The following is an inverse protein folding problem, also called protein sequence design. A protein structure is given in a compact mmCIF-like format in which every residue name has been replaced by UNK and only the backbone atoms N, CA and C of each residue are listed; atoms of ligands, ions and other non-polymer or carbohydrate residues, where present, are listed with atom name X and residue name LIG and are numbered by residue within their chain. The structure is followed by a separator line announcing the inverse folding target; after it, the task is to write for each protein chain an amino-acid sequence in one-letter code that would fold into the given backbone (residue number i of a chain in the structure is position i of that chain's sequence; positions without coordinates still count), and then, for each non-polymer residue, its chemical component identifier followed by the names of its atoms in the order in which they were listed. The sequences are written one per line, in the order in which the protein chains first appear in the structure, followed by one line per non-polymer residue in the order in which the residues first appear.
data_IF_799485297986
#
_entry.id   IF_799485297986
#
_cell.length_a   1.000
_cell.length_b   1.000
_cell.length_c   1.000
_cell.angle_alpha   90.00
_cell.angle_beta   90.00
_cell.angle_gamma   90.00
#
_symmetry.space_group_name_H-M   'P 1'
#
loop_
_entity.id
_entity.type
_entity.pdbx_description
1 polymer ?
#
# COMPACT_ATOMS: atom_id res chain seq x y z
N UNK A 1 25.93 -63.76 42.17
CA UNK A 1 26.28 -63.46 41.09
C UNK A 1 25.22 -63.04 40.17
N UNK A 2 24.44 -62.44 39.53
CA UNK A 2 23.53 -62.72 38.85
C UNK A 2 23.71 -61.31 37.44
N UNK A 3 24.11 -61.79 36.39
CA UNK A 3 24.08 -61.28 35.13
C UNK A 3 22.80 -60.49 34.33
N UNK A 4 22.70 -59.61 34.37
CA UNK A 4 21.77 -58.92 34.11
C UNK A 4 21.16 -58.96 32.31
N UNK A 5 19.40 -59.48 31.92
CA UNK A 5 19.36 -59.34 30.67
C UNK A 5 19.56 -57.71 29.89
N UNK A 6 19.25 -57.14 29.12
CA UNK A 6 19.47 -56.36 28.21
C UNK A 6 17.94 -56.21 27.23
N UNK A 7 17.04 -55.27 27.75
CA UNK A 7 15.87 -55.08 26.84
C UNK A 7 16.61 -53.95 25.76
N UNK A 8 15.69 -54.51 24.94
CA UNK A 8 15.65 -53.38 23.44
C UNK A 8 14.84 -52.21 23.59
N UNK A 9 14.98 -51.26 23.58
CA UNK A 9 14.02 -50.20 23.85
C UNK A 9 13.78 -49.71 22.29
N UNK A 10 12.18 -50.07 21.91
CA UNK A 10 11.65 -49.51 20.82
C UNK A 10 11.61 -48.11 21.03
N UNK A 11 12.46 -47.11 19.76
CA UNK A 11 11.63 -45.68 19.45
C UNK A 11 10.21 -45.60 18.60
N UNK A 12 9.28 -45.43 19.15
CA UNK A 12 8.23 -44.90 18.24
C UNK A 12 8.86 -43.69 17.24
N UNK A 13 8.68 -43.62 16.46
CA UNK A 13 8.71 -42.46 15.64
C UNK A 13 7.62 -41.81 15.28
N UNK A 14 7.30 -40.84 15.97
CA UNK A 14 5.75 -40.41 15.36
C UNK A 14 6.35 -38.92 14.51
N UNK A 15 6.22 -39.36 13.57
CA UNK A 15 6.02 -38.52 12.30
C UNK A 15 4.34 -37.25 12.46
N UNK A 16 5.41 -35.77 12.74
CA UNK A 16 4.05 -34.95 13.02
C UNK A 16 3.89 -34.89 11.55
N UNK A 17 2.72 -35.18 11.32
CA UNK A 17 1.89 -34.54 9.36
C UNK A 17 1.32 -32.79 9.88
N UNK A 18 2.10 -32.03 9.69
CA UNK A 18 1.74 -31.05 9.64
C UNK A 18 0.33 -30.68 9.00
N UNK A 19 -0.72 -30.22 9.35
CA UNK A 19 -1.92 -29.78 8.55
C UNK A 19 -1.93 -29.09 7.55
N UNK A 20 -2.49 -29.76 6.04
CA UNK A 20 -1.90 -28.59 5.48
C UNK A 20 -2.85 -27.35 5.64
N UNK A 21 -2.09 -26.10 5.51
CA UNK A 21 -2.54 -24.69 5.35
C UNK A 21 -3.50 -24.56 4.46
N UNK A 22 -4.73 -24.61 5.14
CA UNK A 22 -6.32 -24.04 4.13
C UNK A 22 -5.80 -22.72 4.39
N UNK A 23 -6.21 -22.15 2.65
CA UNK A 23 -6.25 -20.82 1.95
C UNK A 23 -7.43 -20.41 3.07
N UNK A 24 -7.89 -18.90 3.20
CA UNK A 24 -8.56 -18.33 4.16
C UNK A 24 -9.70 -18.38 2.97
N UNK A 25 -11.22 -18.40 4.22
CA UNK A 25 -12.32 -18.76 3.20
C UNK A 25 -12.89 -17.00 2.88
N UNK A 26 -13.60 -16.81 1.93
CA UNK A 26 -14.12 -15.39 1.66
C UNK A 26 -14.79 -14.40 3.00
N UNK A 27 -15.12 -15.41 4.08
CA UNK A 27 -15.88 -14.93 4.97
C UNK A 27 -14.68 -14.42 6.32
N UNK A 28 -13.59 -15.35 6.02
CA UNK A 28 -12.68 -15.08 6.85
C UNK A 28 -11.76 -13.63 6.00
N UNK A 29 -11.85 -13.68 5.18
CA UNK A 29 -11.12 -12.35 4.19
C UNK A 29 -12.71 -11.05 4.45
N UNK A 30 -13.65 -11.12 4.35
CA UNK A 30 -14.35 -10.28 5.08
C UNK A 30 -14.28 -9.86 6.10
N UNK A 31 -14.11 -10.87 7.32
CA UNK A 31 -13.86 -10.23 8.79
C UNK A 31 -12.56 -9.59 8.47
N UNK A 32 -10.94 -10.19 8.08
CA UNK A 32 -10.12 -9.48 8.12
C UNK A 32 -10.07 -8.29 7.48
N UNK A 33 -10.90 -7.96 6.34
CA UNK A 33 -10.38 -6.12 5.55
C UNK A 33 -11.83 -5.56 5.98
N UNK A 34 -13.03 -5.87 7.07
CA UNK A 34 -13.93 -5.07 7.43
C UNK A 34 -13.31 -4.26 8.89
N UNK A 35 -14.07 -2.88 8.43
CA UNK A 35 -13.65 -1.82 9.42
C UNK A 35 -13.23 -0.58 9.16
N UNK A 36 -12.49 0.42 9.67
CA UNK A 36 -12.65 1.22 8.69
C UNK A 36 -10.98 1.62 8.05
N UNK A 37 -10.99 2.36 7.20
CA UNK A 37 -10.26 2.21 6.25
C UNK A 37 -9.85 4.06 5.60
N UNK A 38 -8.82 4.58 5.45
CA UNK A 38 -8.52 6.06 5.37
C UNK A 38 -7.77 6.13 4.23
N UNK A 39 -7.68 7.13 3.13
CA UNK A 39 -6.75 7.81 2.52
C UNK A 39 -6.69 8.69 2.74
N UNK A 40 -4.74 9.07 2.93
CA UNK A 40 -4.25 9.82 3.11
C UNK A 40 -3.67 10.93 2.30
N UNK A 41 -3.87 10.71 1.29
CA UNK A 41 -3.66 11.42 0.12
C UNK A 41 -5.11 12.57 0.30
N UNK A 42 -4.62 13.93 0.23
CA UNK A 42 -5.74 15.09 0.47
C UNK A 42 -6.46 15.47 -0.95
N UNK A 43 -6.24 14.99 -1.93
CA UNK A 43 -6.60 14.82 -3.46
C UNK A 43 -8.21 14.35 -3.35
N UNK A 44 -8.31 13.05 -2.62
CA UNK A 44 -9.49 12.38 -2.32
C UNK A 44 -10.57 13.09 -1.49
N UNK A 45 -9.73 14.06 -0.56
CA UNK A 45 -10.60 14.55 0.53
C UNK A 45 -11.59 16.03 0.19
N UNK A 46 -12.60 16.41 0.66
CA UNK A 46 -13.25 17.66 1.02
C UNK A 46 -13.17 18.20 1.64
N UNK A 47 -12.32 17.84 2.80
CA UNK A 47 -11.61 19.14 3.59
C UNK A 47 -10.11 18.28 3.93
N UNK A 48 -9.84 19.34 5.52
CA UNK A 48 -8.38 18.89 6.00
C UNK A 48 -8.45 17.36 6.49
N UNK A 49 -9.68 16.41 7.19
CA UNK A 49 -9.72 15.97 7.51
C UNK A 49 -9.61 14.58 6.40
N UNK A 50 -9.02 13.68 6.44
CA UNK A 50 -8.79 12.12 5.68
C UNK A 50 -10.00 12.37 4.75
N UNK A 51 -10.48 11.26 3.82
CA UNK A 51 -11.65 10.74 3.49
C UNK A 51 -11.38 9.56 3.94
N UNK A 52 -12.50 8.43 4.60
CA UNK A 52 -12.57 7.94 4.83
C UNK A 52 -13.59 6.86 4.60
N UNK A 53 -13.13 5.38 4.54
CA UNK A 53 -14.87 4.16 4.58
C UNK A 53 -14.95 3.18 5.30
N UNK A 54 -15.86 3.54 5.98
CA UNK A 54 -16.15 2.26 6.69
C UNK A 54 -16.71 1.08 6.41
N UNK A 55 -16.16 -0.39 6.43
CA UNK A 55 -16.64 -1.22 5.72
C UNK A 55 -16.94 -2.72 6.72
N UNK A 56 -18.55 -2.87 6.61
CA UNK A 56 -19.16 -3.37 7.39
C UNK A 56 -19.52 -4.97 6.73
N UNK A 57 -19.11 -5.60 7.71
CA UNK A 57 -19.43 -7.04 6.73
C UNK A 57 -20.75 -7.66 7.69
N UNK A 58 -21.64 -6.72 7.32
CA UNK A 58 -23.43 -6.41 7.04
C UNK A 58 -23.71 -6.42 6.15
N UNK A 59 -24.85 -7.03 5.59
CA UNK A 59 -25.35 -7.24 4.22
C UNK A 59 -27.17 -6.51 4.62
N UNK A 60 -27.56 -5.75 4.23
CA UNK A 60 -28.59 -4.88 4.47
C UNK A 60 -29.58 -5.47 3.53
N UNK A 61 -30.74 -6.00 3.39
CA UNK A 61 -31.63 -6.61 2.76
C UNK A 61 -32.88 -5.75 2.87
N UNK A 62 -33.46 -5.21 1.76
CA UNK A 62 -34.91 -4.53 1.39
C UNK A 62 -35.59 -4.96 0.41
N UNK A 63 -36.31 -5.86 0.29
CA UNK A 63 -37.19 -6.69 -0.20
C UNK A 63 -36.80 -7.59 -1.62
N UNK A 64 -37.82 -7.81 -2.49
CA UNK A 64 -36.94 -8.75 -3.84
C UNK A 64 -35.06 -8.61 -3.67
N UNK A 65 -34.54 -9.72 -3.48
CA UNK A 65 -33.01 -9.04 -3.35
C UNK A 65 -32.53 -9.37 -4.60
N UNK A 66 -31.25 -8.82 -5.88
CA UNK A 66 -30.34 -9.22 -6.38
C UNK A 66 -29.48 -10.05 -6.18
N UNK A 67 -28.36 -10.22 -6.71
CA UNK A 67 -27.19 -10.97 -6.17
C UNK A 67 -26.17 -9.61 -5.46
N UNK A 68 -26.64 -8.41 -5.67
CA UNK A 68 -26.13 -6.83 -6.02
C UNK A 68 -26.30 -6.58 -4.51
N UNK A 69 -27.26 -7.29 -3.87
CA UNK A 69 -28.03 -6.62 -2.49
C UNK A 69 -27.55 -7.73 -1.31
N UNK A 70 -26.45 -8.47 -2.25
CA UNK A 70 -26.25 -9.70 -1.11
C UNK A 70 -24.64 -9.60 -0.47
N UNK A 71 -24.35 -8.11 -0.99
CA UNK A 71 -23.03 -7.18 -0.67
C UNK A 71 -22.91 -6.54 0.62
N UNK A 72 -22.25 -6.55 1.31
CA UNK A 72 -21.70 -5.87 2.82
C UNK A 72 -21.40 -4.56 2.26
N UNK A 73 -22.35 -3.66 3.31
CA UNK A 73 -22.24 -2.05 3.55
C UNK A 73 -21.20 -1.72 3.22
N UNK A 74 -20.95 -0.44 2.80
CA UNK A 74 -19.49 0.35 2.55
C UNK A 74 -19.89 1.74 2.63
N UNK A 75 -19.37 2.39 3.66
CA UNK A 75 -19.80 4.17 4.22
C UNK A 75 -19.05 5.41 3.92
N UNK A 76 -18.54 6.13 2.87
CA UNK A 76 -17.67 7.22 3.10
C UNK A 76 -18.45 8.48 3.73
N UNK A 77 -16.98 9.22 3.96
CA UNK A 77 -17.29 10.11 4.72
C UNK A 77 -15.73 10.82 4.21
N UNK A 78 -15.94 12.29 4.20
CA UNK A 78 -15.26 13.42 3.48
C UNK A 78 -14.33 12.81 2.30
N UNK A 79 -15.18 12.33 1.02
CA UNK A 79 -14.51 12.18 0.38
C UNK A 79 -15.03 12.55 -0.79
N UNK A 80 -14.29 12.66 -2.10
CA UNK A 80 -14.80 13.38 -3.35
C UNK A 80 -14.69 11.80 -4.25
N UNK A 81 -15.47 12.78 -5.50
CA UNK A 81 -16.15 11.31 -6.77
C UNK A 81 -14.69 10.73 -7.06
N UNK A 82 -14.59 9.60 -7.75
CA UNK A 82 -15.60 8.96 -7.35
C UNK A 82 -15.90 8.03 -5.82
N UNK A 83 -15.11 8.11 -4.97
CA UNK A 83 -14.89 7.63 -3.38
C UNK A 83 -16.57 7.53 -2.60
N UNK A 84 -16.81 9.08 -2.66
CA UNK A 84 -18.30 9.45 -1.99
C UNK A 84 -19.82 9.08 -2.13
N UNK A 85 -19.48 8.00 -3.62
CA UNK A 85 -20.66 7.53 -4.14
C UNK A 85 -20.36 5.79 -3.84
N UNK A 86 -19.50 5.84 -3.08
CA UNK A 86 -18.63 4.04 -2.49
C UNK A 86 -20.14 3.81 -1.64
N UNK A 87 -21.00 2.75 -1.81
CA UNK A 87 -21.83 1.99 -1.26
C UNK A 87 -21.87 1.02 -0.44
N UNK A 88 -21.21 -0.11 -1.19
CA UNK A 88 -20.93 -1.71 -1.13
C UNK A 88 -19.46 -2.10 -1.27
N UNK A 89 -19.38 -3.23 -0.84
CA UNK A 89 -17.86 -3.86 -0.82
C UNK A 89 -17.99 -5.35 -0.94
N UNK A 90 -16.80 -6.01 -1.82
CA UNK A 90 -16.85 -6.73 -1.59
C UNK A 90 -15.24 -7.99 -1.77
N UNK A 91 -14.96 -9.21 -1.61
CA UNK A 91 -13.84 -9.53 -2.15
C UNK A 91 -13.82 -10.22 -2.84
N UNK A 92 -13.38 -9.89 -4.49
CA UNK A 92 -13.43 -11.03 -5.64
C UNK A 92 -12.00 -11.86 -6.05
N UNK A 93 -11.88 -12.54 -6.67
CA UNK A 93 -10.31 -12.99 -7.30
C UNK A 93 -9.41 -12.36 -6.24
N UNK A 94 -9.37 -12.71 -4.70
CA UNK A 94 -8.38 -12.45 -3.62
C UNK A 94 -8.25 -10.74 -3.61
N UNK A 95 -8.99 -9.89 -4.25
CA UNK A 95 -8.52 -8.13 -4.36
C UNK A 95 -10.15 -7.47 -3.57
N UNK A 96 -9.79 -6.70 -2.77
CA UNK A 96 -11.00 -5.65 -1.95
C UNK A 96 -11.68 -4.97 -3.65
N UNK A 97 -12.90 -5.29 -3.52
CA UNK A 97 -13.30 -4.45 -4.71
C UNK A 97 -14.25 -3.89 -4.08
N UNK A 98 -14.69 -2.00 -4.46
CA UNK A 98 -15.40 -1.13 -3.65
C UNK A 98 -16.41 -0.86 -4.55
N UNK A 99 -17.69 -0.65 -4.37
CA UNK A 99 -18.63 -0.64 -5.47
C UNK A 99 -19.94 0.72 -4.96
N UNK A 100 -20.18 1.12 -6.04
CA UNK A 100 -21.42 2.38 -5.90
C UNK A 100 -22.45 1.46 -6.23
N UNK A 101 -23.71 2.49 -6.07
CA UNK A 101 -24.67 1.72 -6.43
C UNK A 101 -25.09 1.79 -8.11
N UNK A 102 -25.59 0.64 -8.31
CA UNK A 102 -26.36 -0.18 -9.54
C UNK A 102 -24.74 -0.89 -10.03
N UNK A 103 -24.08 -1.40 -8.83
CA UNK A 103 -22.72 -2.32 -9.07
C UNK A 103 -21.84 -1.51 -10.03
N UNK A 104 -21.67 -0.58 -10.21
CA UNK A 104 -21.22 0.38 -10.37
C UNK A 104 -19.47 0.20 -9.76
N UNK A 105 -18.25 -0.71 -10.48
CA UNK A 105 -17.30 -0.90 -9.76
C UNK A 105 -16.12 0.58 -9.60
N UNK A 106 -15.98 1.02 -8.53
CA UNK A 106 -15.19 2.35 -8.48
C UNK A 106 -13.76 1.54 -7.59
N UNK A 107 -13.53 0.78 -7.54
CA UNK A 107 -12.18 0.41 -7.63
C UNK A 107 -12.14 -1.86 -6.98
N UNK A 108 -11.07 -1.99 -7.87
CA UNK A 108 -10.37 -3.39 -7.31
C UNK A 108 -8.53 -3.03 -6.76
N UNK A 109 -8.84 -3.58 -6.01
CA UNK A 109 -7.57 -3.37 -4.67
C UNK A 109 -7.17 -4.59 -4.68
N UNK A 110 -5.78 -4.99 -4.34
CA UNK A 110 -4.97 -5.39 -3.86
C UNK A 110 -3.60 -5.19 -2.80
N UNK A 111 -3.44 -6.11 -2.12
CA UNK A 111 -2.34 -5.99 -0.97
C UNK A 111 -2.58 -6.68 0.63
N UNK A 112 -1.89 -5.90 1.40
CA UNK A 112 -2.38 -6.73 3.06
C UNK A 112 -3.52 -6.52 3.51
N UNK A 113 -3.94 -6.78 5.01
CA UNK A 113 -4.92 -5.93 5.67
C UNK A 113 -4.56 -4.78 6.74
N UNK A 114 -3.28 -4.81 5.91
CA UNK A 114 -3.11 -2.98 6.57
C UNK A 114 -3.12 -1.87 5.11
N UNK A 115 -2.74 -2.34 4.60
CA UNK A 115 -2.91 -1.44 3.09
C UNK A 115 -3.05 -1.96 1.59
N UNK A 116 -3.78 -1.55 1.09
CA UNK A 116 -4.28 -2.19 -0.45
C UNK A 116 -4.35 -0.61 -1.11
N UNK A 117 -3.69 -1.20 -2.30
CA UNK A 117 -3.71 -0.06 -3.70
C UNK A 117 -4.50 -0.97 -4.96
N UNK A 118 -4.98 0.09 -5.70
CA UNK A 118 -5.39 -0.22 -6.89
C UNK A 118 -5.33 1.26 -7.93
N UNK A 119 -6.05 0.67 -8.87
CA UNK A 119 -6.92 1.89 -9.71
C UNK A 119 -8.09 2.43 -9.51
N UNK A 120 -8.59 3.39 -9.61
CA UNK A 120 -10.02 4.06 -9.84
C UNK A 120 -10.50 3.34 -11.29
N UNK A 121 -11.33 2.80 -11.21
CA UNK A 121 -12.15 2.24 -12.36
C UNK A 121 -11.05 2.30 -13.38
N UNK A 122 -11.00 2.38 -14.38
CA UNK A 122 -10.52 2.47 -15.77
C UNK A 122 -9.69 3.66 -16.20
N UNK A 123 -9.39 4.50 -14.84
CA UNK A 123 -8.56 5.39 -14.74
C UNK A 123 -7.20 5.06 -14.41
N UNK A 124 -5.96 6.10 -14.47
CA UNK A 124 -4.45 6.27 -14.35
C UNK A 124 -4.80 6.53 -12.88
N UNK A 125 -5.62 6.66 -12.32
CA UNK A 125 -5.04 7.57 -10.42
C UNK A 125 -5.45 6.25 -9.76
N UNK A 126 -4.48 5.88 -8.53
CA UNK A 126 -4.37 4.99 -7.96
C UNK A 126 -4.69 5.24 -6.62
N UNK A 127 -5.76 4.44 -6.15
CA UNK A 127 -6.04 4.38 -4.84
C UNK A 127 -5.21 3.55 -3.79
N UNK A 128 -4.53 4.49 -2.97
CA UNK A 128 -4.17 3.97 -1.37
C UNK A 128 -5.20 3.98 -0.04
N UNK A 129 -5.78 2.64 0.19
CA UNK A 129 -6.75 2.64 1.12
C UNK A 129 -5.44 1.80 2.63
N UNK A 130 -5.35 2.75 3.56
CA UNK A 130 -5.01 2.46 4.37
C UNK A 130 -6.03 1.67 6.09
N UNK A 131 -5.07 0.99 6.80
CA UNK A 131 -5.68 1.45 8.59
C UNK A 131 -5.61 2.51 9.00
N UNK A 132 -5.89 3.23 9.95
CA UNK A 132 -6.45 4.69 10.60
C UNK A 132 -4.94 4.80 11.12
N UNK A 133 -4.50 3.76 11.57
CA UNK A 133 -3.38 3.67 12.55
C UNK A 133 -2.03 4.31 11.36
N UNK A 134 -2.55 3.87 10.15
CA UNK A 134 -1.33 4.13 9.04
C UNK A 134 0.18 2.75 9.18
N UNK A 135 1.11 3.07 9.29
CA UNK A 135 2.10 2.37 8.87
C UNK A 135 3.30 2.48 9.76
N UNK A 136 3.29 1.58 10.75
CA UNK A 136 4.40 1.71 11.76
C UNK A 136 5.75 2.63 11.25
N UNK A 137 6.22 2.28 10.34
CA UNK A 137 7.13 2.60 10.07
C UNK A 137 7.53 4.38 9.71
N UNK A 138 6.45 4.76 9.70
CA UNK A 138 6.34 6.66 10.35
C UNK A 138 6.53 7.05 11.24
N UNK A 139 6.01 6.36 12.35
CA UNK A 139 6.43 6.77 13.89
C UNK A 139 8.19 6.43 14.02
N UNK A 140 8.84 5.30 13.44
CA UNK A 140 10.07 4.82 13.50
C UNK A 140 11.16 6.33 12.42
N UNK A 141 10.30 6.36 11.00
CA UNK A 141 10.97 7.52 10.44
C UNK A 141 10.86 8.66 11.31
N UNK A 142 9.51 9.26 12.17
CA UNK A 142 9.48 10.45 12.58
C UNK A 142 10.73 10.45 14.05
N UNK A 143 10.35 9.97 14.86
CA UNK A 143 11.44 9.75 15.60
C UNK A 143 13.19 9.97 14.84
N UNK A 144 13.70 8.83 13.78
CA UNK A 144 14.64 9.09 13.55
C UNK A 144 14.90 11.19 12.96
N UNK A 145 14.05 11.61 12.31
CA UNK A 145 13.83 12.83 11.85
C UNK A 145 14.10 13.82 13.20
N UNK A 146 13.18 13.33 14.47
CA UNK A 146 13.45 14.08 15.50
C UNK A 146 15.00 14.25 16.20
N UNK A 147 15.72 13.06 16.24
CA UNK A 147 17.29 12.27 16.71
C UNK A 147 17.62 13.38 16.10
N UNK A 148 18.16 13.19 14.51
CA UNK A 148 19.05 13.71 13.96
C UNK A 148 18.83 15.34 13.29
N UNK A 149 17.40 15.51 13.27
CA UNK A 149 16.76 16.79 12.83
C UNK A 149 17.39 17.03 11.46
N UNK A 150 17.36 16.32 10.96
CA UNK A 150 17.64 16.41 9.23
C UNK A 150 17.19 14.88 8.50
N UNK A 151 16.44 15.53 7.11
CA UNK A 151 16.37 14.43 6.07
C UNK A 151 17.30 14.41 5.18
N UNK A 152 18.28 13.30 5.27
CA UNK A 152 19.29 13.37 4.46
C UNK A 152 19.71 13.04 3.17
N UNK A 153 20.34 13.76 1.95
CA UNK A 153 19.58 13.80 0.19
C UNK A 153 20.58 12.51 0.13
N UNK A 154 19.75 11.58 -0.12
CA UNK A 154 20.48 9.89 0.06
C UNK A 154 21.47 9.69 1.15
N UNK A 155 22.83 9.26 0.70
CA UNK A 155 23.76 9.33 1.48
C UNK A 155 24.78 10.33 1.61
N UNK A 156 24.45 11.58 1.37
CA UNK A 156 25.25 12.49 1.81
C UNK A 156 25.02 12.86 3.60
N UNK A 157 25.86 13.88 3.24
CA UNK A 157 25.81 15.19 4.91
C UNK A 157 24.64 15.63 4.73
N UNK A 158 24.28 16.56 3.58
CA UNK A 158 23.41 17.46 3.44
C UNK A 158 22.30 17.40 4.08
N UNK A 159 21.32 18.19 4.25
CA UNK A 159 20.05 17.85 4.85
C UNK A 159 19.02 18.66 3.76
N UNK A 160 18.44 17.69 3.41
CA UNK A 160 16.96 18.05 2.50
C UNK A 160 15.98 19.41 2.99
N UNK A 161 16.08 20.35 1.44
CA UNK A 161 14.79 20.92 2.14
C UNK A 161 13.47 21.40 1.90
N UNK A 162 12.47 21.72 1.94
CA UNK A 162 11.40 21.58 1.66
C UNK A 162 10.66 21.52 0.31
N UNK A 163 11.96 22.22 -0.69
CA UNK A 163 11.74 21.99 -2.05
C UNK A 163 11.80 20.14 -1.96
N UNK A 164 13.16 19.98 -1.88
CA UNK A 164 13.35 18.51 -2.01
C UNK A 164 12.52 17.32 -1.67
N UNK A 165 11.57 17.81 -0.63
CA UNK A 165 10.44 17.06 0.31
C UNK A 165 8.89 16.86 -0.28
N UNK A 166 8.80 18.04 -1.67
CA UNK A 166 7.44 18.50 -1.86
C UNK A 166 7.36 16.76 -2.63
N UNK A 167 5.76 16.80 -2.83
CA UNK A 167 5.30 15.78 -3.82
C UNK A 167 5.62 16.56 -5.14
N UNK A 168 6.02 15.37 -6.13
CA UNK A 168 6.43 16.00 -7.70
C UNK A 168 5.46 16.39 -8.39
N UNK A 169 5.32 17.63 -9.05
CA UNK A 169 4.31 18.22 -9.82
C UNK A 169 4.66 17.23 -11.44
N UNK A 170 3.16 16.85 -11.49
CA UNK A 170 3.00 16.58 -12.78
C UNK A 170 2.50 17.37 -14.38
N UNK A 171 3.36 17.23 -14.90
CA UNK A 171 3.44 18.30 -15.89
C UNK A 171 2.43 17.69 -16.70
N UNK A 172 1.08 18.65 -17.71
CA UNK A 172 0.41 17.94 -18.33
C UNK A 172 1.00 17.53 -19.77
N UNK A 173 2.18 18.10 -20.06
CA UNK A 173 2.77 18.35 -21.71
C UNK A 173 3.73 17.12 -21.51
N UNK A 174 3.08 16.73 -22.76
CA UNK A 174 3.58 15.44 -23.46
C UNK A 174 2.87 13.68 -22.62
N UNK A 175 2.34 13.70 -21.50
CA UNK A 175 1.66 12.88 -21.19
C UNK A 175 1.69 13.22 -19.42
N UNK A 176 0.53 12.72 -18.70
CA UNK A 176 0.32 13.41 -17.16
C UNK A 176 1.83 12.93 -16.29
N UNK A 177 3.16 13.26 -16.33
CA UNK A 177 4.32 12.87 -16.23
C UNK A 177 5.12 13.68 -15.43
N UNK A 178 5.99 13.08 -14.05
CA UNK A 178 7.04 13.75 -13.58
C UNK A 178 8.37 13.08 -13.71
N UNK A 179 9.30 14.08 -13.82
CA UNK A 179 11.27 13.56 -13.61
C UNK A 179 11.43 13.07 -12.07
N UNK A 180 12.37 12.59 -11.58
CA UNK A 180 12.68 12.33 -10.80
C UNK A 180 14.48 11.75 -10.63
N UNK A 181 14.37 12.88 -9.84
CA UNK A 181 16.38 12.49 -9.78
C UNK A 181 16.44 11.50 -8.75
N UNK A 182 17.23 10.42 -9.06
CA UNK A 182 17.61 9.33 -8.05
C UNK A 182 18.87 9.69 -6.67
N UNK A 183 18.56 9.83 -5.71
CA UNK A 183 19.75 10.06 -4.94
C UNK A 183 20.12 8.83 -4.80
N UNK A 184 19.96 7.72 -4.93
CA UNK A 184 20.23 6.18 -4.08
C UNK A 184 19.50 5.21 -5.47
N UNK A 185 20.48 4.28 -4.96
CA UNK A 185 19.85 2.62 -5.58
C UNK A 185 19.00 2.44 -4.73
N UNK A 186 17.92 2.34 -6.03
CA UNK A 186 16.47 2.67 -5.53
C UNK A 186 15.55 1.37 -5.89
N UNK A 187 15.14 0.60 -4.86
CA UNK A 187 14.75 -0.14 -5.39
C UNK A 187 12.48 0.07 -5.58
N UNK A 188 12.22 -0.74 -6.58
CA UNK A 188 11.25 0.01 -7.36
C UNK A 188 10.26 -1.80 -7.16
N UNK A 189 8.94 -1.50 -6.36
CA UNK A 189 7.96 -2.43 -5.60
C UNK A 189 6.53 -2.43 -6.67
N UNK A 190 6.02 -3.65 -6.29
CA UNK A 190 4.99 -4.21 -7.00
C UNK A 190 3.56 -3.22 -6.61
N UNK A 191 3.67 -2.88 -5.15
CA UNK A 191 2.84 -1.77 -4.57
C UNK A 191 3.40 -0.66 -3.69
N UNK A 192 2.82 0.40 -3.45
CA UNK A 192 3.27 1.14 -2.82
C UNK A 192 3.24 1.20 -1.20
N UNK A 193 4.34 0.00 -0.48
CA UNK A 193 4.06 -0.36 0.46
C UNK A 193 5.66 -0.83 1.25
N UNK A 194 6.10 -0.94 2.25
CA UNK A 194 7.54 -1.11 2.81
C UNK A 194 8.27 -3.12 2.55
N UNK A 195 6.83 -3.18 3.08
CA UNK A 195 7.17 -5.17 2.99
C UNK A 195 6.43 -5.77 1.34
N UNK A 196 6.29 -4.80 0.60
CA UNK A 196 5.78 -5.25 -0.73
C UNK A 196 6.78 -5.60 -1.74
N UNK A 197 6.75 -6.89 -2.31
CA UNK A 197 7.84 -7.45 -2.87
C UNK A 197 8.84 -6.41 -4.12
N UNK A 198 9.92 -6.69 -3.66
CA UNK A 198 11.01 -5.90 -4.77
C UNK A 198 10.69 -6.61 -6.36
N UNK A 199 10.70 -5.62 -7.29
CA UNK A 199 10.73 -6.36 -8.72
C UNK A 199 11.39 -5.90 -9.50
N UNK A 200 12.51 -4.84 -9.11
CA UNK A 200 13.77 -4.39 -9.22
C UNK A 200 14.52 -3.27 -8.57
N UNK A 201 15.48 -2.98 -9.35
CA UNK A 201 16.41 -1.78 -8.38
C UNK A 201 16.71 -0.31 -9.88
N UNK A 202 16.93 0.90 -9.27
CA UNK A 202 17.03 1.66 -10.42
C UNK A 202 18.43 2.08 -9.72
N UNK A 203 19.46 2.48 -10.56
CA UNK A 203 20.70 2.77 -10.08
C UNK A 203 20.71 4.66 -9.72
N UNK A 204 21.16 4.57 -8.40
CA UNK A 204 21.49 6.37 -8.42
C UNK A 204 21.83 7.09 -9.49
N UNK A 205 21.24 8.53 -9.59
CA UNK A 205 21.54 9.36 -10.50
C UNK A 205 20.80 8.62 -11.88
N UNK A 206 20.11 8.24 -11.56
CA UNK A 206 18.97 7.86 -13.03
C UNK A 206 17.80 8.83 -12.64
N UNK A 207 17.30 9.42 -14.30
CA UNK A 207 16.31 10.13 -13.93
C UNK A 207 15.34 9.49 -14.51
N UNK A 208 14.22 9.13 -13.33
CA UNK A 208 13.05 8.38 -13.64
C UNK A 208 11.75 9.41 -13.94
N UNK A 209 11.23 9.12 -15.33
CA UNK A 209 9.63 9.56 -15.24
C UNK A 209 8.65 8.62 -14.75
N UNK A 210 8.17 8.95 -13.65
CA UNK A 210 6.83 8.83 -13.33
C UNK A 210 5.49 9.21 -13.86
N UNK A 211 4.38 8.40 -13.59
CA UNK A 211 3.38 8.91 -13.91
C UNK A 211 2.21 9.45 -13.35
N UNK A 212 2.44 8.99 -12.26
CA UNK A 212 1.64 9.22 -10.93
C UNK A 212 2.17 9.35 -9.42
N UNK A 213 2.10 9.86 -8.39
CA UNK A 213 2.41 10.16 -7.23
C UNK A 213 1.56 10.47 -6.52
N UNK A 214 1.30 9.90 -5.36
CA UNK A 214 0.51 9.85 -4.29
C UNK A 214 0.93 9.89 -2.44
N UNK A 215 0.07 10.34 -1.91
CA UNK A 215 0.60 10.47 -0.30
C UNK A 215 0.01 9.43 0.29
N UNK A 216 0.86 8.16 0.90
CA UNK A 216 0.49 7.51 1.87
C UNK A 216 0.49 7.85 3.51
N UNK A 217 -0.10 7.31 4.64
CA UNK A 217 0.73 7.57 5.86
C UNK A 217 1.84 7.49 5.41
N UNK A 218 3.22 6.92 5.36
CA UNK A 218 4.23 6.51 4.69
C UNK A 218 4.77 7.89 4.35
N UNK A 219 4.49 8.25 3.95
CA UNK A 219 4.96 9.68 3.02
C UNK A 219 4.51 9.87 1.78
N UNK A 220 5.59 10.19 0.09
CA UNK A 220 5.06 10.40 -1.10
C UNK A 220 5.67 8.91 -1.38
N UNK A 221 4.45 8.18 -2.57
CA UNK A 221 5.02 6.77 -3.72
C UNK A 221 4.17 7.39 -4.65
N UNK A 222 5.54 7.30 -5.44
CA UNK A 222 5.65 7.26 -7.32
C UNK A 222 5.26 6.06 -7.95
N UNK A 223 4.65 6.08 -9.27
CA UNK A 223 4.35 4.91 -9.89
C UNK A 223 5.50 5.57 -11.18
N UNK A 224 6.03 4.08 -11.56
CA UNK A 224 6.51 4.21 -12.66
C UNK A 224 6.18 2.81 -13.98
N UNK A 225 5.99 3.38 -15.36
CA UNK A 225 5.29 2.55 -15.96
C UNK A 225 6.03 2.56 -16.80
N UNK A 226 6.69 0.93 -17.53
CA UNK A 226 7.41 0.11 -18.16
C UNK A 226 6.83 -0.63 -19.23
N UNK A 227 6.07 -0.16 -20.40
CA UNK A 227 4.93 -0.70 -21.07
C UNK A 227 4.19 -1.20 -20.31
N UNK A 228 3.80 -2.67 -19.76
CA UNK A 228 2.94 -3.32 -19.32
C UNK A 228 3.08 -3.55 -17.74
N UNK A 229 4.38 -2.99 -17.77
CA UNK A 229 5.29 -3.15 -16.01
C UNK A 229 4.56 -1.98 -15.04
N UNK A 230 4.54 -2.35 -14.26
CA UNK A 230 4.20 -1.15 -13.81
C UNK A 230 5.12 -1.07 -11.90
N UNK A 231 5.67 -0.18 -11.44
CA UNK A 231 6.57 -0.08 -10.13
C UNK A 231 6.49 0.92 -9.56
N UNK A 232 6.56 1.34 -7.69
CA UNK A 232 6.57 2.18 -7.05
C UNK A 232 7.24 2.42 -6.31
N UNK A 233 7.89 3.56 -6.35
CA UNK A 233 9.10 3.99 -5.51
C UNK A 233 9.00 4.89 -4.72
N UNK A 234 9.79 4.85 -3.02
CA UNK A 234 9.23 6.14 -2.23
C UNK A 234 10.31 6.45 -2.22
N UNK A 235 9.58 8.53 -1.71
CA UNK A 235 10.09 9.08 -1.63
C UNK A 235 11.23 9.37 -0.34
N UNK A 236 11.19 8.87 0.58
CA UNK A 236 12.12 8.54 1.96
C UNK A 236 12.32 7.34 2.16
N UNK A 237 12.84 6.99 2.59
CA UNK A 237 13.88 5.72 4.01
C UNK A 237 14.51 5.96 4.90
N UNK A 238 14.76 4.93 5.74
CA UNK A 238 15.70 5.24 6.60
C UNK A 238 16.62 4.19 6.08
N UNK A 239 18.31 5.12 6.30
CA UNK A 239 19.19 4.11 5.75
C UNK A 239 19.48 3.51 6.99
N UNK A 240 19.81 2.13 7.10
CA UNK A 240 20.21 1.34 8.34
C UNK A 240 19.28 1.38 9.31
N UNK A 241 17.97 1.53 9.12
CA UNK A 241 16.69 1.53 9.86
C UNK A 241 17.06 2.68 10.35
N UNK A 242 17.50 3.64 10.83
CA UNK A 242 18.15 4.31 11.24
C UNK A 242 18.27 6.24 10.47
N UNK A 243 19.04 6.61 9.86
CA UNK A 243 19.25 7.58 9.32
C UNK A 243 18.00 8.10 8.17
N UNK A 244 17.24 9.05 8.84
CA UNK A 244 16.13 9.16 7.77
C UNK A 244 16.85 9.96 5.88
N UNK A 245 16.44 9.54 4.97
CA UNK A 245 17.33 9.95 3.60
C UNK A 245 15.66 9.89 3.16
N UNK A 246 16.02 11.37 1.99
CA UNK A 246 15.30 11.74 0.58
C UNK A 246 16.24 10.69 -0.34
N UNK A 247 14.65 9.86 -0.93
CA UNK A 247 15.82 8.95 -1.82
C UNK A 247 15.96 9.18 -3.28
N UNK A 248 15.03 10.25 -3.66
CA UNK A 248 14.55 10.92 -5.14
C UNK A 248 14.73 12.51 -4.60
N UNK A 249 14.97 13.61 -5.76
CA UNK A 249 14.32 15.08 -5.54
C UNK A 249 13.36 14.87 -6.85
N UNK A 250 12.59 16.35 -7.02
CA UNK A 250 11.97 16.63 -8.28
C UNK A 250 12.48 17.16 -8.91
N UNK A 251 12.20 16.69 -9.92
CA UNK A 251 13.03 17.15 -11.57
C UNK A 251 14.37 16.77 -11.71
N UNK A 252 14.89 16.35 -13.13
CA UNK A 252 16.29 15.64 -13.49
C UNK A 252 16.28 16.03 -14.95
N UNK A 253 17.30 15.83 -15.66
CA UNK A 253 17.26 15.98 -16.73
C UNK A 253 18.37 14.87 -17.67
N UNK A 254 17.87 13.94 -18.30
CA UNK A 254 18.12 12.82 -19.16
C UNK A 254 19.80 13.13 -19.65
N UNK A 255 20.67 12.68 -19.48
CA UNK A 255 21.90 12.95 -19.75
C UNK A 255 21.57 11.93 -21.80
#
# INVERSE_FOLDING_TARGET
MLKSLSLGALAALVTLIAPPSSAQTKEQLLEAFSGNWVVFDTAFSTSSTPCSLSLENKVELHGVVEESQLRPVANSQNCVVPLNSVSAWDIEQNQLVLYAQQDVVVARLGGNQSRVTGDLSDSFVSLILERPNGDAYQAAFSQAVRQHRCIYLGYTSDCAERSDLAAPVMSEDGGVVASLGLLVNLNVRDQPRRDARIVGTLPQGACLKVNYCTVASDGIWCRARFGEASGWVSKTALRQEKWPVATFVNGCEAE
#
